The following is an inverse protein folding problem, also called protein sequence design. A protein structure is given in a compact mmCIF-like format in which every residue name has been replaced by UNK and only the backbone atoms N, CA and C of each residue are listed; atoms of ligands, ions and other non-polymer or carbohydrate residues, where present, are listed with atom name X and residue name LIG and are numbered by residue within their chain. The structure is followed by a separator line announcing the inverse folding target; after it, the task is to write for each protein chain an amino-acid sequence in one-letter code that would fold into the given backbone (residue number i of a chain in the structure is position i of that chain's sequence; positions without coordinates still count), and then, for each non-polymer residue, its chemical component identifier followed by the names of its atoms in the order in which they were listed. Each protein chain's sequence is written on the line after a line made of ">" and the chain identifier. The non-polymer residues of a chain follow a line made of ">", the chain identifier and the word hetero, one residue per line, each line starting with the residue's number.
data_IF_446126296270
#
_entry.id   IF_446126296270
#
_cell.length_a   1.000
_cell.length_b   1.000
_cell.length_c   1.000
_cell.angle_alpha   90.00
_cell.angle_beta   90.00
_cell.angle_gamma   90.00
#
_symmetry.space_group_name_H-M   'P 1'
#
loop_
_entity.id
_entity.type
_entity.pdbx_description
1 polymer ?
#
# COMPACT_ATOMS: atom_id res chain seq x y z
N UNK A 1 43.96 -69.05 60.34
CA UNK A 1 44.42 -69.74 58.93
C UNK A 1 43.73 -70.93 58.61
N UNK A 2 42.84 -70.30 57.54
CA UNK A 2 41.90 -70.73 56.83
C UNK A 2 42.60 -72.28 55.97
N UNK A 3 42.32 -73.20 55.93
CA UNK A 3 42.45 -74.33 55.11
C UNK A 3 43.16 -74.41 54.16
N UNK A 4 44.00 -74.56 53.00
CA UNK A 4 44.43 -73.96 51.82
C UNK A 4 42.58 -74.84 50.88
N UNK A 5 42.26 -75.87 51.09
CA UNK A 5 40.97 -76.35 50.43
C UNK A 5 39.81 -74.94 50.77
N UNK A 6 39.83 -74.60 52.00
CA UNK A 6 38.73 -73.51 51.87
C UNK A 6 38.96 -72.53 51.46
N UNK A 7 39.98 -71.85 51.13
CA UNK A 7 40.72 -70.55 50.26
C UNK A 7 40.37 -71.16 48.67
N UNK A 8 40.72 -72.64 47.71
CA UNK A 8 40.01 -72.95 46.44
C UNK A 8 38.79 -72.65 46.47
N UNK A 9 38.13 -73.31 47.40
CA UNK A 9 36.55 -73.31 47.26
C UNK A 9 35.89 -71.68 47.62
N UNK A 10 36.42 -70.22 47.95
CA UNK A 10 36.15 -69.46 47.66
C UNK A 10 36.12 -68.83 46.62
N UNK A 11 37.94 -69.20 45.99
CA UNK A 11 37.86 -68.81 44.66
C UNK A 11 36.93 -69.19 43.82
N UNK A 12 36.96 -70.59 43.73
CA UNK A 12 36.00 -71.25 42.87
C UNK A 12 34.69 -70.47 42.40
N UNK A 13 34.08 -70.25 44.15
CA UNK A 13 32.99 -69.90 44.47
C UNK A 13 32.42 -68.23 43.67
N UNK A 14 33.83 -67.70 43.95
CA UNK A 14 33.68 -66.31 43.13
C UNK A 14 33.78 -66.27 42.06
N UNK A 15 34.38 -66.79 40.96
CA UNK A 15 34.56 -67.39 39.75
C UNK A 15 33.43 -67.76 39.47
N UNK A 16 32.67 -68.42 39.83
CA UNK A 16 31.35 -69.05 39.74
C UNK A 16 30.27 -68.01 39.48
N UNK A 17 30.06 -66.97 40.67
CA UNK A 17 29.65 -65.96 40.33
C UNK A 17 29.66 -64.45 39.72
N UNK A 18 30.97 -64.70 39.73
CA UNK A 18 31.32 -63.76 37.85
C UNK A 18 30.94 -64.16 36.56
N UNK A 19 30.80 -65.25 36.71
CA UNK A 19 30.59 -66.01 35.44
C UNK A 19 29.02 -66.13 35.09
N UNK A 20 28.54 -66.47 36.07
CA UNK A 20 26.69 -66.68 35.90
C UNK A 20 26.41 -64.70 36.14
N UNK A 21 26.87 -64.07 36.80
CA UNK A 21 26.82 -62.30 36.62
C UNK A 21 27.25 -61.78 35.12
N UNK A 22 28.25 -62.71 34.19
CA UNK A 22 28.54 -62.09 33.17
C UNK A 22 27.50 -62.57 31.87
N UNK A 23 26.69 -63.52 32.18
CA UNK A 23 25.94 -65.22 31.66
C UNK A 23 24.60 -64.41 31.59
N UNK A 24 24.31 -63.12 32.63
CA UNK A 24 22.44 -63.00 33.05
C UNK A 24 22.82 -61.48 31.65
N UNK A 25 22.19 -61.49 30.90
CA UNK A 25 21.75 -60.31 29.85
C UNK A 25 21.03 -59.22 30.81
N UNK A 26 21.77 -57.89 30.77
CA UNK A 26 20.99 -57.14 31.62
C UNK A 26 19.59 -57.20 31.18
N UNK A 27 18.67 -56.64 32.06
CA UNK A 27 17.04 -56.80 31.38
C UNK A 27 16.94 -55.32 30.73
N UNK A 28 16.66 -55.89 29.71
CA UNK A 28 16.68 -54.70 28.37
C UNK A 28 15.70 -53.62 28.95
N UNK A 29 16.03 -52.25 29.29
CA UNK A 29 15.42 -51.41 30.08
C UNK A 29 13.77 -51.18 29.55
N UNK A 30 12.97 -51.23 29.76
CA UNK A 30 11.33 -50.78 29.33
C UNK A 30 11.27 -49.49 28.11
N UNK A 31 12.46 -48.53 28.44
CA UNK A 31 12.41 -47.25 27.94
C UNK A 31 13.22 -47.40 26.46
N UNK A 32 14.25 -48.72 26.16
CA UNK A 32 14.39 -48.86 25.26
C UNK A 32 13.83 -49.21 23.78
N UNK A 33 12.79 -50.05 24.50
CA UNK A 33 11.67 -49.76 23.37
C UNK A 33 11.24 -48.97 22.99
N UNK A 34 10.75 -47.79 23.19
CA UNK A 34 10.43 -46.20 23.20
C UNK A 34 11.52 -45.18 22.60
N UNK A 35 12.82 -45.43 22.80
CA UNK A 35 13.64 -44.66 22.08
C UNK A 35 13.59 -44.60 20.74
N UNK A 36 12.99 -45.65 19.75
CA UNK A 36 12.73 -45.24 18.20
C UNK A 36 11.88 -44.25 18.04
N UNK A 37 10.48 -44.53 18.68
CA UNK A 37 9.23 -43.60 18.17
C UNK A 37 9.46 -42.12 19.01
N UNK A 38 10.47 -42.15 20.02
CA UNK A 38 10.56 -40.80 20.69
C UNK A 38 11.43 -39.91 19.92
N UNK A 39 12.84 -40.53 19.14
CA UNK A 39 13.54 -39.92 18.07
C UNK A 39 12.58 -39.33 16.77
N UNK A 40 11.80 -40.16 16.32
CA UNK A 40 10.99 -39.93 15.19
C UNK A 40 10.04 -38.84 15.17
N UNK A 41 9.27 -38.64 16.50
CA UNK A 41 8.61 -37.57 16.48
C UNK A 41 9.80 -36.38 16.67
N UNK A 42 10.77 -36.23 17.84
CA UNK A 42 11.60 -35.46 17.61
C UNK A 42 11.83 -35.06 16.13
N UNK A 43 11.96 -35.74 15.55
CA UNK A 43 12.89 -35.44 13.82
C UNK A 43 11.98 -34.83 13.44
N UNK A 44 10.30 -35.33 13.44
CA UNK A 44 9.41 -34.51 12.66
C UNK A 44 9.08 -33.09 13.19
N UNK A 45 8.84 -32.79 14.75
CA UNK A 45 8.96 -31.59 15.72
C UNK A 45 9.83 -30.40 14.83
N UNK A 46 11.18 -31.25 14.25
CA UNK A 46 12.22 -29.92 13.92
C UNK A 46 11.64 -29.89 12.53
N UNK A 47 11.27 -30.82 11.82
CA UNK A 47 10.96 -30.40 10.19
C UNK A 47 9.93 -29.87 10.22
N UNK A 48 8.76 -30.02 11.05
CA UNK A 48 7.77 -28.72 11.06
C UNK A 48 8.30 -27.68 11.38
N UNK A 49 9.33 -27.34 12.46
CA UNK A 49 9.74 -26.07 13.18
C UNK A 49 10.50 -25.46 11.45
N UNK A 50 10.93 -26.15 10.99
CA UNK A 50 12.31 -25.17 9.89
C UNK A 50 10.84 -25.08 8.58
N UNK A 51 10.17 -25.90 8.61
CA UNK A 51 8.63 -26.04 7.19
C UNK A 51 8.10 -24.54 7.95
N UNK A 52 7.71 -24.40 9.35
CA UNK A 52 6.57 -22.97 9.64
C UNK A 52 7.67 -21.84 9.32
N UNK A 53 8.98 -21.75 9.58
CA UNK A 53 10.03 -20.51 9.57
C UNK A 53 10.23 -20.09 8.36
N UNK A 54 9.99 -21.20 7.40
CA UNK A 54 9.78 -20.92 5.82
C UNK A 54 9.07 -20.58 5.47
N UNK A 55 8.17 -20.71 5.59
CA UNK A 55 6.60 -20.62 5.43
C UNK A 55 6.09 -19.06 6.08
N UNK A 56 6.78 -18.90 6.83
CA UNK A 56 6.20 -17.55 7.29
C UNK A 56 7.31 -16.29 7.08
N UNK A 57 8.93 -17.13 6.68
CA UNK A 57 9.85 -16.18 6.06
C UNK A 57 9.02 -15.46 4.79
N UNK A 58 8.61 -16.91 4.08
CA UNK A 58 8.25 -16.39 2.51
C UNK A 58 6.74 -15.20 2.69
N UNK A 59 5.36 -15.77 3.36
CA UNK A 59 4.59 -14.57 3.88
C UNK A 59 5.31 -13.42 4.30
N UNK A 60 6.36 -13.03 4.96
CA UNK A 60 6.76 -11.88 5.75
C UNK A 60 7.49 -10.74 4.75
N UNK A 61 8.19 -11.77 3.82
CA UNK A 61 9.25 -11.51 2.96
C UNK A 61 8.45 -10.39 1.41
N UNK A 62 7.17 -10.95 1.36
CA UNK A 62 6.51 -10.92 0.23
C UNK A 62 5.57 -9.51 0.71
N UNK A 63 5.22 -9.27 2.20
CA UNK A 63 4.74 -8.47 2.97
C UNK A 63 5.73 -7.13 2.87
N UNK A 64 7.28 -7.50 2.70
CA UNK A 64 7.94 -6.34 3.33
C UNK A 64 8.54 -5.64 2.32
N UNK A 65 8.17 -6.13 0.81
CA UNK A 65 8.95 -6.06 -0.54
C UNK A 65 7.61 -5.06 -1.01
N UNK A 66 6.15 -5.73 -0.77
CA UNK A 66 4.91 -4.34 -1.21
C UNK A 66 5.07 -3.03 -0.12
N UNK A 67 5.38 -3.30 1.09
CA UNK A 67 5.66 -2.27 2.14
C UNK A 67 6.59 -1.21 1.87
N UNK A 68 7.59 -1.87 1.37
CA UNK A 68 8.92 -1.02 1.42
C UNK A 68 8.35 -0.59 0.04
N UNK A 69 7.98 -1.21 -1.46
CA UNK A 69 7.43 -0.33 -2.34
C UNK A 69 6.66 0.96 -2.52
N UNK A 70 5.85 0.83 -1.35
CA UNK A 70 4.78 1.46 -0.71
C UNK A 70 5.66 3.25 0.10
N UNK A 71 6.59 2.62 0.70
CA UNK A 71 7.07 4.27 1.43
C UNK A 71 7.74 4.30 0.73
N UNK A 72 8.55 3.84 -0.45
CA UNK A 72 9.13 4.64 -1.46
C UNK A 72 8.24 5.50 -2.38
N UNK A 73 7.51 5.42 -2.99
CA UNK A 73 6.28 6.42 -3.59
C UNK A 73 5.63 6.69 -2.71
N UNK A 74 5.32 6.76 -1.74
CA UNK A 74 4.77 7.60 -0.54
C UNK A 74 5.39 9.01 -0.53
N UNK A 75 6.76 9.42 -0.69
CA UNK A 75 7.53 10.56 -1.07
C UNK A 75 6.93 11.41 -1.85
N UNK A 76 6.73 10.58 -3.31
CA UNK A 76 6.08 11.05 -4.46
C UNK A 76 4.20 11.19 -4.52
N UNK A 77 3.54 10.60 -3.59
CA UNK A 77 2.29 10.97 -4.06
C UNK A 77 2.16 12.08 -2.62
N UNK A 78 2.78 12.46 -2.00
CA UNK A 78 2.83 13.35 -1.03
C UNK A 78 3.23 14.30 -1.76
N UNK A 79 4.17 14.68 -2.50
CA UNK A 79 4.12 15.95 -3.47
C UNK A 79 3.57 16.18 -4.55
N UNK A 80 2.67 15.08 -4.64
CA UNK A 80 1.52 15.03 -5.83
C UNK A 80 0.28 15.95 -5.14
N UNK A 81 -0.11 15.39 -3.73
CA UNK A 81 -1.25 15.35 -3.22
C UNK A 81 -0.90 16.98 -2.77
N UNK A 82 0.17 17.35 -1.87
CA UNK A 82 0.32 18.91 -1.70
C UNK A 82 0.24 19.82 -3.15
N UNK A 83 0.54 19.74 -4.34
CA UNK A 83 0.60 20.24 -5.63
C UNK A 83 -0.62 20.62 -5.93
N UNK A 84 -1.59 19.33 -6.07
CA UNK A 84 -3.03 19.26 -6.25
C UNK A 84 -4.15 20.03 -5.06
N UNK A 85 -3.64 20.30 -4.10
CA UNK A 85 -4.25 20.58 -3.19
C UNK A 85 -4.04 22.06 -3.30
N UNK A 86 -2.37 22.81 -3.74
CA UNK A 86 -2.02 24.15 -4.18
C UNK A 86 -3.44 24.39 -5.24
N UNK A 87 -3.19 23.52 -6.27
CA UNK A 87 -3.83 24.03 -7.75
C UNK A 87 -5.32 24.25 -7.11
N UNK A 88 -6.32 23.42 -6.28
CA UNK A 88 -7.13 23.57 -6.11
C UNK A 88 -7.66 24.86 -5.26
N UNK A 89 -6.68 24.81 -4.32
CA UNK A 89 -6.80 26.29 -3.40
C UNK A 89 -6.46 27.93 -4.46
N UNK A 90 -5.54 27.36 -5.26
CA UNK A 90 -5.83 28.83 -6.66
C UNK A 90 -7.13 28.86 -7.41
N UNK A 91 -7.31 27.84 -7.79
CA UNK A 91 -8.80 27.72 -9.00
C UNK A 91 -10.11 27.99 -7.98
N UNK A 92 -10.03 28.33 -6.50
CA UNK A 92 -10.96 28.25 -5.92
C UNK A 92 -11.08 29.75 -5.33
N UNK A 93 -9.77 30.61 -4.86
CA UNK A 93 -9.69 31.81 -5.14
C UNK A 93 -9.99 32.65 -6.67
N UNK A 94 -9.42 31.80 -7.63
CA UNK A 94 -9.75 32.68 -8.83
C UNK A 94 -11.32 32.85 -9.39
N UNK A 95 -11.68 31.67 -8.69
CA UNK A 95 -13.50 31.44 -8.89
C UNK A 95 -14.49 32.16 -7.97
N UNK A 96 -13.86 33.32 -7.09
CA UNK A 96 -14.61 33.56 -5.55
C UNK A 96 -14.39 35.24 -4.77
N UNK A 97 -13.51 35.45 -5.82
CA UNK A 97 -12.43 36.15 -5.17
C UNK A 97 -12.80 37.22 -6.87
N UNK A 98 -13.03 38.42 -6.59
CA UNK A 98 -13.02 40.06 -6.96
C UNK A 98 -11.64 40.10 -8.10
N UNK A 99 -11.94 40.24 -9.46
CA UNK A 99 -11.07 40.08 -10.37
C UNK A 99 -9.92 41.49 -10.29
N UNK A 100 -10.24 42.41 -9.81
CA UNK A 100 -9.38 43.54 -9.25
C UNK A 100 -8.71 43.67 -8.18
N UNK A 101 -8.57 42.50 -7.34
CA UNK A 101 -7.68 42.58 -6.07
C UNK A 101 -6.82 41.74 -6.29
N UNK A 102 -6.12 42.32 -5.30
CA UNK A 102 -4.87 41.91 -4.72
C UNK A 102 -4.59 40.08 -4.39
N UNK A 103 -5.21 39.53 -4.31
CA UNK A 103 -5.32 38.33 -4.05
C UNK A 103 -5.77 37.65 -5.14
N UNK A 104 -6.58 38.12 -6.32
CA UNK A 104 -6.87 37.73 -7.23
C UNK A 104 -5.55 37.22 -8.09
N UNK A 105 -5.01 38.12 -8.37
CA UNK A 105 -3.73 38.65 -9.13
C UNK A 105 -2.71 38.30 -8.83
N UNK A 106 -2.20 37.33 -7.67
CA UNK A 106 -1.86 36.60 -6.55
C UNK A 106 -1.87 35.05 -7.45
N UNK A 107 -3.16 34.79 -6.96
CA UNK A 107 -3.60 33.68 -7.03
C UNK A 107 -3.43 32.96 -8.49
N UNK A 108 -3.55 33.99 -9.65
CA UNK A 108 -3.46 33.68 -10.94
C UNK A 108 -2.11 33.32 -11.39
N UNK A 109 -0.88 34.41 -10.46
CA UNK A 109 0.47 33.96 -11.27
C UNK A 109 0.56 32.85 -10.51
N UNK A 110 -0.20 32.16 -9.03
CA UNK A 110 0.29 30.99 -8.86
C UNK A 110 0.07 30.04 -9.87
N UNK A 111 -1.22 29.67 -9.89
CA UNK A 111 -2.31 29.06 -10.96
C UNK A 111 -1.05 29.04 -12.39
N UNK A 112 -0.50 29.71 -12.69
CA UNK A 112 0.05 29.61 -14.16
C UNK A 112 1.23 29.00 -14.18
N UNK A 113 2.05 29.43 -13.12
CA UNK A 113 3.25 28.60 -12.32
C UNK A 113 3.32 27.46 -12.00
N UNK A 114 1.68 26.88 -11.31
CA UNK A 114 1.50 25.46 -11.16
C UNK A 114 0.97 24.63 -12.37
N UNK A 115 0.25 25.70 -13.34
CA UNK A 115 -0.36 24.85 -14.85
C UNK A 115 0.81 24.47 -16.31
N UNK A 116 2.12 25.80 -16.09
CA UNK A 116 3.24 25.47 -16.67
C UNK A 116 4.18 25.02 -16.40
N UNK A 117 4.18 24.07 -15.21
CA UNK A 117 5.12 23.90 -14.46
C UNK A 117 5.06 22.75 -13.45
N UNK A 118 4.96 23.01 -12.20
CA UNK A 118 4.80 21.67 -11.01
C UNK A 118 3.50 20.68 -11.39
N UNK A 119 2.70 21.15 -11.69
CA UNK A 119 1.28 20.17 -11.89
C UNK A 119 1.63 19.37 -13.10
N UNK A 120 2.73 19.58 -14.32
CA UNK A 120 2.75 18.77 -15.13
C UNK A 120 3.65 17.81 -15.04
N UNK A 121 3.89 17.38 -13.77
CA UNK A 121 4.95 16.51 -13.57
C UNK A 121 3.94 15.66 -13.08
N UNK A 122 3.07 15.65 -12.31
CA UNK A 122 2.27 14.91 -11.44
C UNK A 122 0.51 14.53 -12.11
N UNK A 123 0.61 15.08 -13.65
CA UNK A 123 -0.90 15.27 -13.98
C UNK A 123 -1.30 13.84 -14.44
N UNK A 124 -2.36 13.26 -14.25
CA UNK A 124 -3.11 12.30 -15.11
C UNK A 124 -4.17 13.25 -16.36
N UNK A 125 -4.25 12.21 -17.53
CA UNK A 125 -4.55 12.96 -18.27
C UNK A 125 -6.14 13.88 -18.02
N UNK A 126 -6.75 13.47 -17.17
CA UNK A 126 -7.88 13.48 -16.62
C UNK A 126 -8.03 15.30 -15.43
N UNK A 127 -7.18 14.99 -14.93
CA UNK A 127 -6.46 16.40 -14.36
C UNK A 127 -6.47 17.43 -15.22
N UNK A 128 -5.44 17.27 -15.62
CA UNK A 128 -4.62 17.81 -17.11
C UNK A 128 -5.89 18.63 -17.53
N UNK A 129 -6.92 17.84 -18.17
CA UNK A 129 -7.67 18.05 -19.21
C UNK A 129 -9.09 18.96 -18.30
N UNK A 130 -8.89 18.82 -17.53
CA UNK A 130 -10.03 20.00 -16.28
C UNK A 130 -8.90 21.04 -16.15
N UNK A 131 -7.75 20.91 -16.09
CA UNK A 131 -6.38 22.28 -15.92
C UNK A 131 -7.32 23.19 -17.10
N UNK A 132 -6.49 22.42 -18.52
CA UNK A 132 -6.56 23.43 -19.13
C UNK A 132 -8.57 23.63 -19.45
N UNK A 133 -9.32 23.26 -19.56
CA UNK A 133 -10.79 23.83 -19.22
C UNK A 133 -11.00 24.80 -18.35
N UNK A 134 -10.45 25.04 -16.84
CA UNK A 134 -10.67 25.92 -16.14
C UNK A 134 -9.85 27.33 -16.74
N UNK A 135 -8.19 27.24 -17.11
CA UNK A 135 -7.85 28.01 -17.89
C UNK A 135 -7.93 28.75 -18.81
N UNK A 136 -9.02 28.04 -19.80
CA UNK A 136 -9.97 28.79 -21.31
C UNK A 136 -10.95 29.58 -20.75
N UNK A 137 -11.76 28.80 -19.62
CA UNK A 137 -12.65 29.11 -18.91
C UNK A 137 -12.16 30.60 -18.33
N UNK A 138 -10.78 31.14 -17.65
CA UNK A 138 -10.53 31.95 -17.30
C UNK A 138 -10.28 33.10 -17.97
N UNK A 139 -9.48 32.67 -19.04
CA UNK A 139 -8.82 33.41 -20.53
C UNK A 139 -10.43 34.60 -20.56
N UNK A 140 -11.24 33.18 -21.06
CA UNK A 140 -12.64 34.01 -21.55
C UNK A 140 -13.37 35.22 -20.43
N UNK A 141 -13.59 34.40 -19.12
CA UNK A 141 -14.29 35.72 -18.24
C UNK A 141 -13.43 36.99 -18.02
N UNK A 142 -12.12 36.66 -18.20
CA UNK A 142 -11.36 37.65 -17.92
C UNK A 142 -11.57 38.85 -19.10
N UNK A 143 -11.31 37.75 -20.35
CA UNK A 143 -11.65 39.08 -21.35
C UNK A 143 -13.48 39.54 -22.13
N UNK A 144 -14.15 39.28 -20.98
CA UNK A 144 -15.24 39.27 -20.98
C UNK A 144 -15.91 38.44 -22.66
N UNK A 145 -15.66 37.78 -22.99
CA UNK A 145 -16.10 36.81 -23.65
C UNK A 145 -17.29 35.71 -23.54
N UNK A 146 -18.15 36.60 -23.96
CA UNK A 146 -19.84 35.42 -23.70
C UNK A 146 -19.82 34.84 -24.99
N UNK A 147 -19.43 34.13 -26.05
CA UNK A 147 -18.95 32.98 -26.73
C UNK A 147 -19.39 31.87 -26.37
N UNK A 148 -20.68 31.05 -26.32
CA UNK A 148 -20.17 29.66 -26.40
C UNK A 148 -18.72 28.65 -26.77
N UNK A 149 -18.67 27.66 -25.57
CA UNK A 149 -17.16 27.32 -25.55
C UNK A 149 -17.03 25.20 -25.18
N UNK A 150 -16.63 25.00 -25.93
CA UNK A 150 -16.87 23.50 -26.19
C UNK A 150 -15.77 22.80 -25.50
N UNK A 151 -15.51 21.81 -24.97
CA UNK A 151 -14.42 21.28 -24.36
C UNK A 151 -14.73 19.53 -24.81
N UNK A 152 -13.97 18.94 -25.32
CA UNK A 152 -14.10 17.75 -25.57
C UNK A 152 -13.28 16.99 -23.83
N UNK A 153 -14.45 15.71 -22.81
CA UNK A 153 -13.93 15.98 -22.03
C UNK A 153 -13.31 14.71 -21.81
N UNK A 154 -11.92 14.65 -21.16
CA UNK A 154 -10.99 13.49 -21.76
C UNK A 154 -11.09 12.41 -20.86
N UNK A 155 -12.10 12.98 -20.14
CA UNK A 155 -12.39 11.44 -18.60
C UNK A 155 -13.32 10.53 -19.53
N UNK A 156 -14.35 11.46 -19.90
CA UNK A 156 -15.61 10.57 -20.33
C UNK A 156 -15.80 10.86 -22.15
N UNK A 157 -16.77 9.79 -22.55
CA UNK A 157 -17.29 10.63 -23.92
C UNK A 157 -17.90 11.87 -24.46
N UNK A 158 -18.51 12.28 -23.21
CA UNK A 158 -18.98 13.05 -23.00
C UNK A 158 -18.48 14.76 -23.68
N UNK A 159 -19.25 15.80 -24.22
CA UNK A 159 -18.79 17.08 -24.47
C UNK A 159 -19.72 18.28 -24.50
N UNK A 160 -18.33 19.01 -23.03
CA UNK A 160 -19.19 20.09 -22.15
C UNK A 160 -19.49 21.59 -22.81
N UNK A 161 -20.11 21.83 -22.78
CA UNK A 161 -20.68 22.92 -23.20
C UNK A 161 -20.95 23.84 -22.61
N UNK A 162 -20.48 25.36 -22.60
CA UNK A 162 -20.42 26.35 -21.59
C UNK A 162 -21.64 27.29 -22.33
N UNK A 163 -22.88 27.83 -22.53
CA UNK A 163 -23.29 28.98 -23.48
C UNK A 163 -22.59 30.32 -22.93
N UNK A 164 -22.49 30.86 -21.60
CA UNK A 164 -21.67 31.40 -21.60
C UNK A 164 -20.95 31.85 -19.69
N UNK A 165 -19.39 32.31 -20.11
CA UNK A 165 -18.34 31.74 -19.34
C UNK A 165 -18.87 33.15 -18.13
N UNK A 166 -19.49 32.76 -17.32
CA UNK A 166 -19.73 33.45 -15.99
C UNK A 166 -18.36 33.24 -14.62
N UNK A 167 -18.81 33.63 -13.91
CA UNK A 167 -18.47 33.53 -11.94
C UNK A 167 -19.06 32.00 -11.93
N UNK A 168 -20.15 31.30 -12.08
CA UNK A 168 -20.58 30.36 -11.86
C UNK A 168 -20.27 29.57 -12.56
N UNK A 169 -19.64 29.53 -13.91
CA UNK A 169 -19.45 28.81 -14.98
C UNK A 169 -17.20 28.32 -13.89
N UNK A 170 -16.80 29.03 -13.74
CA UNK A 170 -15.61 29.18 -13.09
C UNK A 170 -15.68 28.29 -11.62
N UNK A 171 -16.67 28.57 -10.92
CA UNK A 171 -17.05 27.68 -9.43
C UNK A 171 -17.52 26.52 -10.19
N UNK A 172 -17.88 26.43 -10.83
CA UNK A 172 -18.56 24.99 -11.42
C UNK A 172 -17.11 24.27 -12.05
N UNK A 173 -16.25 24.97 -12.93
CA UNK A 173 -14.93 24.60 -13.43
C UNK A 173 -14.12 23.89 -12.09
N UNK A 174 -13.70 24.65 -11.22
CA UNK A 174 -13.26 24.53 -10.21
C UNK A 174 -13.20 23.66 -9.56
N UNK A 175 -14.92 23.39 -9.26
CA UNK A 175 -15.12 21.71 -8.23
C UNK A 175 -14.67 20.87 -9.26
N UNK A 176 -15.11 20.79 -10.62
CA UNK A 176 -14.59 19.38 -11.02
C UNK A 176 -13.18 19.48 -11.15
N UNK A 177 -12.44 20.43 -11.51
CA UNK A 177 -10.85 20.37 -11.28
C UNK A 177 -10.75 19.27 -9.94
N UNK A 178 -11.12 19.95 -8.77
CA UNK A 178 -10.76 19.74 -7.20
C UNK A 178 -11.53 18.33 -7.54
N UNK A 179 -12.73 17.77 -7.92
CA UNK A 179 -13.38 16.58 -7.81
C UNK A 179 -12.02 15.55 -8.58
N UNK A 180 -11.70 15.96 -9.07
CA UNK A 180 -10.85 14.82 -10.33
C UNK A 180 -9.43 14.69 -9.66
N UNK A 181 -8.87 15.85 -9.17
CA UNK A 181 -7.56 15.58 -8.27
C UNK A 181 -8.09 14.86 -6.87
N UNK A 182 -9.30 15.02 -6.76
CA UNK A 182 -9.93 13.89 -5.60
C UNK A 182 -10.05 12.50 -5.59
N UNK A 183 -10.53 12.11 -6.80
CA UNK A 183 -10.68 10.93 -7.98
C UNK A 183 -9.72 9.85 -8.26
N UNK A 184 -8.57 10.78 -8.68
CA UNK A 184 -7.17 10.61 -8.85
C UNK A 184 -6.43 9.91 -7.67
N UNK A 185 -6.58 11.15 -6.76
CA UNK A 185 -5.78 10.87 -4.95
C UNK A 185 -6.30 9.10 -5.36
N UNK A 186 -7.86 9.02 -4.67
CA UNK A 186 -7.87 8.35 -4.07
C UNK A 186 -8.09 6.44 -4.59
N UNK A 187 -7.78 7.12 -6.50
CA UNK A 187 -7.68 5.71 -7.19
C UNK A 187 -6.22 5.35 -6.85
N UNK A 188 -5.07 6.31 -6.92
CA UNK A 188 -3.83 5.85 -7.15
C UNK A 188 -3.36 5.71 -5.64
N UNK A 189 -3.51 6.03 -4.13
CA UNK A 189 -3.02 5.98 -3.30
C UNK A 189 -4.13 4.65 -2.46
N UNK A 190 -5.41 4.71 -2.54
CA UNK A 190 -6.00 3.37 -2.16
C UNK A 190 -6.08 2.24 -2.70
N UNK A 191 -6.04 0.87 -2.08
CA UNK A 191 -6.21 -0.21 -2.56
C UNK A 191 -7.60 -0.23 -2.80
N UNK A 192 -7.90 -0.78 -4.33
CA UNK A 192 -9.52 -1.23 -4.96
C UNK A 192 -10.39 -1.48 -3.91
N UNK A 193 -10.06 -2.19 -3.29
CA UNK A 193 -10.99 -3.25 -1.93
C UNK A 193 -11.63 -1.76 -0.92
N UNK A 194 -11.03 -0.98 -0.62
CA UNK A 194 -11.09 0.13 0.25
C UNK A 194 -11.25 1.52 -0.50
N UNK A 195 -11.12 1.96 -1.76
CA UNK A 195 -11.88 2.94 -2.82
C UNK A 195 -13.93 2.62 -2.66
N UNK A 196 -14.05 1.63 -2.71
CA UNK A 196 -16.06 1.57 -1.93
C UNK A 196 -16.23 1.92 -0.88
N UNK A 197 -15.15 2.43 0.48
CA UNK A 197 -15.78 3.22 1.36
C UNK A 197 -15.85 4.54 1.07
N UNK A 198 -15.07 5.36 0.43
CA UNK A 198 -15.30 6.93 0.26
C UNK A 198 -15.97 7.25 -0.95
N UNK A 199 -17.22 8.01 -0.75
CA UNK A 199 -18.27 8.84 -1.71
C UNK A 199 -17.51 8.86 -3.30
N UNK A 200 -16.81 8.17 -3.95
CA UNK A 200 -16.42 8.46 -5.50
C UNK A 200 -17.80 9.27 -5.84
N UNK A 201 -17.84 10.93 -5.65
CA UNK A 201 -18.73 11.59 -6.18
C UNK A 201 -18.79 10.96 -8.29
N UNK A 202 -20.29 10.46 -8.35
CA UNK A 202 -19.92 10.00 -10.07
C UNK A 202 -19.99 11.71 -10.34
N UNK A 203 -19.37 12.43 -11.49
CA UNK A 203 -19.19 13.64 -11.79
C UNK A 203 -20.50 13.84 -12.30
N UNK A 204 -21.17 15.08 -11.77
CA UNK A 204 -21.84 15.75 -12.57
C UNK A 204 -22.05 15.64 -14.16
N UNK A 205 -22.82 14.68 -14.99
CA UNK A 205 -22.40 14.47 -16.57
C UNK A 205 -22.28 16.63 -16.38
N UNK A 206 -21.35 17.07 -17.81
CA UNK A 206 -21.93 18.33 -18.32
C UNK A 206 -22.93 18.33 -19.19
N UNK A 207 -23.66 19.10 -19.06
CA UNK A 207 -25.35 19.29 -19.50
C UNK A 207 -25.02 19.24 -20.64
N UNK A 208 -25.27 18.22 -21.50
CA UNK A 208 -25.88 18.28 -22.64
C UNK A 208 -26.58 19.05 -22.99
N UNK A 209 -26.82 20.04 -23.93
CA UNK A 209 -28.06 20.72 -24.62
C UNK A 209 -28.06 19.94 -25.73
#
# INVERSE_FOLDING_TARGET
>A
MLKENEKEKIQLEEQYRNEVRKSIPAPKSFFDRFDGPIKFFQFIAIALGIFATVWQYKLNSDNAQIAAAREYQKSFYQAQMSVYAEAVNEVSILSNVDADSTEYAQARKIFFQLFWGRMSIFEDKCVEAKMVEFQRLLIKFEQQDFRPISFNDSCSANICVYDTVTQETLRLAALRLAHQCRIYTLKTWLPESEQKNYNIVEEEPCKTN
#
